data_IF_549254306894
#
_entry.id   IF_549254306894
#
_cell.length_a   1.000
_cell.length_b   1.000
_cell.length_c   1.000
_cell.angle_alpha   90.00
_cell.angle_beta   90.00
_cell.angle_gamma   90.00
#
_symmetry.space_group_name_H-M   'P 1'
#
loop_
_entity.id
_entity.type
_entity.pdbx_description
1 polymer ?
#
# COMPACT_ATOMS: atom_id res chain seq x y z
N UNK A 1 13.84 -12.83 -29.06
CA UNK A 1 13.51 -14.18 -27.73
C UNK A 1 13.23 -13.94 -26.76
N UNK A 2 13.80 -13.50 -25.80
CA UNK A 2 13.42 -13.48 -24.29
C UNK A 2 12.62 -12.47 -24.23
N UNK A 3 11.93 -11.31 -24.65
CA UNK A 3 11.07 -10.17 -24.48
C UNK A 3 9.39 -11.36 -24.66
N UNK A 4 9.74 -11.96 -26.05
CA UNK A 4 8.12 -13.00 -26.45
C UNK A 4 7.88 -13.55 -25.51
N UNK A 5 8.90 -14.61 -24.47
CA UNK A 5 8.48 -15.84 -23.86
C UNK A 5 8.28 -14.64 -22.30
N UNK A 6 8.65 -13.44 -21.72
CA UNK A 6 8.20 -12.97 -20.97
C UNK A 6 7.08 -12.36 -20.92
N UNK A 7 6.48 -11.79 -22.23
CA UNK A 7 5.23 -11.56 -22.73
C UNK A 7 4.12 -13.05 -22.40
N UNK A 8 4.38 -13.89 -22.69
CA UNK A 8 3.51 -15.15 -23.10
C UNK A 8 3.25 -15.49 -21.69
N UNK A 9 4.89 -15.42 -20.31
CA UNK A 9 4.32 -16.21 -19.41
C UNK A 9 4.54 -14.69 -18.79
N UNK A 10 4.03 -13.21 -18.54
CA UNK A 10 3.29 -12.51 -17.53
C UNK A 10 2.03 -11.91 -18.59
N UNK A 11 2.27 -11.49 -19.55
CA UNK A 11 1.07 -10.71 -20.08
C UNK A 11 -0.22 -11.89 -20.44
N UNK A 12 0.25 -13.25 -21.44
CA UNK A 12 -0.70 -14.02 -21.71
C UNK A 12 -1.30 -15.02 -20.51
N UNK A 13 -0.36 -15.26 -19.40
CA UNK A 13 -0.57 -15.99 -18.29
C UNK A 13 -1.33 -15.12 -17.23
N UNK A 14 -1.12 -14.03 -16.69
CA UNK A 14 -1.57 -12.90 -15.97
C UNK A 14 -2.16 -12.09 -16.07
N UNK A 15 -2.29 -11.44 -17.34
CA UNK A 15 -3.04 -10.46 -17.83
C UNK A 15 -4.67 -10.47 -18.53
N UNK A 16 -4.85 -11.76 -18.83
CA UNK A 16 -6.12 -12.73 -19.66
C UNK A 16 -7.35 -11.47 -19.01
N UNK A 17 -8.32 -10.98 -19.84
CA UNK A 17 -9.07 -10.28 -19.32
C UNK A 17 -10.03 -10.97 -18.32
N UNK A 18 -9.94 -12.11 -18.20
CA UNK A 18 -10.38 -12.90 -17.28
C UNK A 18 -9.93 -12.81 -15.69
N UNK A 19 -8.57 -12.83 -15.96
CA UNK A 19 -8.01 -12.63 -14.48
C UNK A 19 -7.21 -10.77 -13.93
N UNK A 20 -8.09 -10.48 -14.97
CA UNK A 20 -7.98 -8.85 -14.73
C UNK A 20 -9.38 -8.72 -13.77
N UNK A 21 -10.51 -9.36 -14.44
CA UNK A 21 -11.58 -8.86 -13.97
C UNK A 21 -12.07 -10.01 -12.61
N UNK A 22 -11.00 -11.12 -12.14
CA UNK A 22 -10.88 -11.65 -11.03
C UNK A 22 -10.16 -11.17 -9.80
N UNK A 23 -9.12 -9.85 -10.47
CA UNK A 23 -8.18 -9.61 -9.45
C UNK A 23 -9.07 -8.16 -9.01
N UNK A 24 -9.92 -7.71 -10.12
CA UNK A 24 -11.03 -6.48 -9.57
C UNK A 24 -11.95 -7.22 -8.61
N UNK A 25 -12.61 -8.17 -8.79
CA UNK A 25 -13.63 -8.51 -7.91
C UNK A 25 -13.19 -9.54 -6.41
N UNK A 26 -11.84 -9.77 -6.60
CA UNK A 26 -11.39 -9.95 -4.80
C UNK A 26 -11.04 -8.62 -4.38
N UNK A 27 -10.28 -7.69 -5.18
CA UNK A 27 -10.33 -6.39 -5.01
C UNK A 27 -11.31 -5.94 -4.09
N UNK A 28 -12.47 -5.68 -5.17
CA UNK A 28 -14.12 -4.98 -4.25
C UNK A 28 -14.60 -5.99 -3.40
N UNK A 29 -13.87 -7.07 -3.28
CA UNK A 29 -14.28 -8.27 -2.31
C UNK A 29 -14.05 -7.82 -0.72
N UNK A 30 -12.33 -7.42 -0.83
CA UNK A 30 -11.46 -7.42 0.09
C UNK A 30 -12.05 -5.69 0.67
N UNK A 31 -12.16 -5.05 -0.24
CA UNK A 31 -12.70 -3.39 0.22
C UNK A 31 -14.06 -3.57 0.33
N UNK A 32 -14.89 -3.96 0.21
CA UNK A 32 -16.25 -4.96 0.96
C UNK A 32 -16.12 -5.48 1.66
N UNK A 33 -15.43 -6.08 1.73
CA UNK A 33 -15.51 -7.11 2.74
C UNK A 33 -14.63 -6.44 4.38
N UNK A 34 -13.25 -5.89 3.92
CA UNK A 34 -12.60 -5.15 5.23
C UNK A 34 -12.60 -4.24 5.65
N UNK A 35 -14.41 -3.88 6.02
CA UNK A 35 -14.27 -2.35 6.84
C UNK A 35 -15.63 -2.90 7.64
N UNK A 36 -16.18 -3.93 8.05
CA UNK A 36 -17.04 -3.92 9.23
C UNK A 36 -16.51 -3.55 10.65
N UNK A 37 -17.39 -2.51 10.32
CA UNK A 37 -17.58 -1.63 11.58
C UNK A 37 -16.42 -1.61 12.92
N UNK A 38 -15.66 -2.53 13.23
CA UNK A 38 -14.62 -2.47 14.46
C UNK A 38 -14.06 -1.34 14.46
N UNK A 39 -13.40 -0.55 13.46
CA UNK A 39 -12.93 0.51 13.19
C UNK A 39 -13.44 1.68 14.14
N UNK A 40 -14.55 1.92 13.07
CA UNK A 40 -15.38 3.23 13.78
C UNK A 40 -16.18 3.15 15.04
N UNK A 41 -16.23 1.84 15.22
CA UNK A 41 -16.94 1.69 16.96
C UNK A 41 -15.94 2.13 17.89
N UNK A 42 -14.34 1.63 17.81
CA UNK A 42 -12.75 2.16 17.81
C UNK A 42 -12.93 3.66 18.26
N UNK A 43 -13.08 4.10 17.21
CA UNK A 43 -12.45 5.49 17.44
C UNK A 43 -14.13 6.38 17.76
N UNK A 44 -15.37 6.29 17.57
CA UNK A 44 -16.63 6.90 18.28
C UNK A 44 -16.09 6.78 19.84
N UNK A 45 -15.62 5.25 20.09
CA UNK A 45 -15.62 5.23 21.66
C UNK A 45 -13.94 6.28 22.38
N UNK A 46 -12.75 5.80 21.69
CA UNK A 46 -11.68 6.87 21.67
C UNK A 46 -12.14 8.05 21.70
N UNK A 47 -13.39 8.65 21.57
CA UNK A 47 -13.76 9.99 21.05
C UNK A 47 -14.73 10.46 21.65
N UNK A 48 -15.80 9.57 22.40
CA UNK A 48 -16.16 9.28 23.49
C UNK A 48 -15.33 9.78 25.02
N UNK A 49 -14.52 9.04 25.02
CA UNK A 49 -13.13 9.12 26.09
C UNK A 49 -12.83 10.49 26.04
N UNK A 50 -12.01 10.90 24.66
CA UNK A 50 -11.25 12.29 24.56
C UNK A 50 -12.66 13.22 25.53
N UNK A 51 -13.86 13.81 24.87
CA UNK A 51 -14.68 14.38 25.64
C UNK A 51 -15.02 14.31 26.82
N UNK A 52 -15.24 12.91 27.48
CA UNK A 52 -15.36 12.92 28.82
C UNK A 52 -13.76 13.57 29.71
N UNK A 53 -12.69 13.44 28.71
CA UNK A 53 -11.73 13.99 29.43
C UNK A 53 -11.10 15.21 29.83
N UNK A 54 -11.68 15.97 28.46
CA UNK A 54 -11.36 17.46 28.57
C UNK A 54 -13.22 18.14 29.44
N UNK A 55 -13.88 17.32 29.44
CA UNK A 55 -15.22 17.72 30.41
C UNK A 55 -14.65 17.76 31.67
N UNK A 56 -13.75 16.61 32.49
CA UNK A 56 -13.56 16.86 33.51
C UNK A 56 -12.52 17.69 33.49
N UNK A 57 -11.64 17.86 32.71
CA UNK A 57 -10.59 18.78 32.93
C UNK A 57 -10.92 20.37 33.18
N UNK A 58 -11.98 20.41 32.42
CA UNK A 58 -12.74 22.19 32.53
C UNK A 58 -13.33 22.09 33.89
N UNK A 59 -13.75 20.96 34.18
CA UNK A 59 -14.44 21.27 35.45
C UNK A 59 -13.51 21.34 36.54
N UNK A 60 -11.90 20.62 36.29
CA UNK A 60 -11.11 20.58 37.50
C UNK A 60 -10.19 21.84 37.66
N UNK A 61 -10.33 22.64 36.47
CA UNK A 61 -9.77 24.32 36.18
C UNK A 61 -10.34 24.85 37.45
N UNK A 62 -11.77 24.66 37.80
CA UNK A 62 -12.50 25.21 39.20
C UNK A 62 -11.76 24.93 40.28
N UNK A 63 -11.06 24.20 40.19
CA UNK A 63 -10.61 23.24 42.17
C UNK A 63 -9.18 23.57 42.34
N UNK A 64 -8.59 23.73 41.07
CA UNK A 64 -6.96 23.31 40.98
C UNK A 64 -6.51 25.20 41.40
N UNK A 65 -5.39 25.22 42.17
CA UNK A 65 -4.44 26.28 42.69
C UNK A 65 -4.01 27.06 41.34
N UNK A 66 -3.61 28.35 41.12
CA UNK A 66 -3.89 29.57 40.39
C UNK A 66 -2.24 28.79 39.80
N UNK A 67 -1.42 28.47 40.30
CA UNK A 67 -0.03 27.97 39.23
C UNK A 67 -0.34 27.11 38.52
N UNK A 68 -1.31 25.76 38.76
CA UNK A 68 -1.72 24.86 38.27
C UNK A 68 -2.46 25.01 36.90
N UNK A 69 -3.16 26.07 36.95
CA UNK A 69 -4.17 26.22 36.14
C UNK A 69 -3.49 26.52 34.67
N UNK A 70 -2.07 26.60 34.29
CA UNK A 70 -1.10 26.72 33.14
C UNK A 70 -1.48 25.37 32.85
N UNK A 71 -1.00 24.24 33.45
CA UNK A 71 -0.58 23.03 32.87
C UNK A 71 -2.02 21.94 32.85
N UNK A 72 -3.22 22.69 33.67
CA UNK A 72 -4.68 22.04 32.88
C UNK A 72 -5.05 22.77 31.58
N UNK A 73 -4.81 23.87 31.67
CA UNK A 73 -5.47 24.14 30.46
C UNK A 73 -4.42 24.13 28.79
N UNK A 74 -3.18 23.85 29.58
CA UNK A 74 -1.57 23.13 28.39
C UNK A 74 -2.29 21.97 28.16
N UNK A 75 -2.93 20.99 28.98
CA UNK A 75 -3.92 19.75 29.18
C UNK A 75 -5.01 19.56 28.04
N UNK A 76 -5.78 20.64 28.43
CA UNK A 76 -7.02 20.91 27.81
C UNK A 76 -7.10 20.58 25.93
N UNK A 77 -6.26 21.33 25.82
CA UNK A 77 -5.38 22.11 24.31
C UNK A 77 -4.80 20.77 23.25
N UNK A 78 -4.06 19.90 24.12
CA UNK A 78 -3.66 18.64 23.64
C UNK A 78 -4.99 17.71 23.57
N UNK A 79 -5.82 17.81 24.39
CA UNK A 79 -7.11 16.64 24.67
C UNK A 79 -8.00 17.38 23.01
N UNK A 80 -7.98 18.27 22.93
CA UNK A 80 -9.15 19.29 21.57
C UNK A 80 -7.75 18.64 20.24
N UNK A 81 -6.74 18.80 20.06
CA UNK A 81 -6.04 18.65 19.22
C UNK A 81 -6.48 17.03 19.01
N UNK A 82 -6.39 16.21 19.61
CA UNK A 82 -6.60 14.62 19.56
C UNK A 82 -7.64 14.13 19.22
N UNK A 83 -8.86 15.37 20.02
CA UNK A 83 -10.24 15.22 19.37
C UNK A 83 -10.61 15.49 18.14
N UNK A 84 -9.89 16.18 17.62
CA UNK A 84 -9.73 16.96 15.91
C UNK A 84 -9.35 15.92 15.11
N UNK A 85 -8.05 15.16 15.49
CA UNK A 85 -7.29 14.26 15.14
C UNK A 85 -8.28 12.95 14.86
N UNK A 86 -8.81 12.92 15.51
CA UNK A 86 -9.76 11.44 15.61
C UNK A 86 -11.30 11.42 14.70
N UNK A 87 -12.02 12.88 14.90
CA UNK A 87 -12.86 13.61 13.93
C UNK A 87 -12.27 13.46 12.69
N UNK A 88 -11.22 13.90 12.14
CA UNK A 88 -10.45 14.26 11.11
C UNK A 88 -10.60 12.52 9.94
N UNK A 89 -9.86 11.48 10.89
CA UNK A 89 -10.14 10.10 10.82
C UNK A 89 -11.49 9.28 10.54
N UNK A 90 -12.26 10.04 11.95
CA UNK A 90 -14.10 8.77 11.36
C UNK A 90 -14.39 9.49 10.17
N UNK A 91 -13.95 10.88 9.59
CA UNK A 91 -14.77 11.42 8.48
C UNK A 91 -14.06 10.91 6.90
N UNK A 92 -12.64 10.73 7.23
CA UNK A 92 -12.08 9.62 6.08
C UNK A 92 -12.47 8.60 6.19
N UNK A 93 -12.70 7.32 7.36
CA UNK A 93 -13.05 6.34 7.35
C UNK A 93 -15.07 6.51 6.67
N UNK A 94 -15.47 7.91 7.04
CA UNK A 94 -16.76 7.37 6.50
C UNK A 94 -16.75 7.84 5.01
N UNK A 95 -16.06 8.47 4.26
CA UNK A 95 -15.32 8.00 2.81
C UNK A 95 -15.98 7.11 2.64
N UNK A 96 -17.33 6.81 1.33
CA UNK A 96 -18.72 6.06 1.23
C UNK A 96 -17.81 4.72 0.66
N UNK A 97 -18.23 3.59 0.67
CA UNK A 97 -17.41 2.26 0.46
C UNK A 97 -17.51 2.26 -1.37
N UNK A 98 -18.40 3.21 -1.86
CA UNK A 98 -18.64 3.59 -3.19
C UNK A 98 -17.69 4.05 -4.20
N UNK A 99 -16.68 4.93 -3.12
CA UNK A 99 -15.93 6.05 -3.76
C UNK A 99 -14.98 5.49 -4.07
N UNK A 100 -14.62 4.39 -2.65
CA UNK A 100 -13.65 3.66 -2.86
C UNK A 100 -12.89 2.36 -3.50
N UNK A 101 -14.33 1.85 -3.96
CA UNK A 101 -14.58 0.75 -5.13
C UNK A 101 -14.20 1.80 -6.79
N UNK A 102 -14.78 2.76 -6.48
CA UNK A 102 -14.27 3.64 -8.01
C UNK A 102 -12.79 4.20 -8.12
N UNK A 103 -12.55 4.30 -7.13
CA UNK A 103 -11.41 4.66 -6.85
C UNK A 103 -10.11 4.07 -7.39
N UNK A 104 -10.60 2.55 -6.67
CA UNK A 104 -9.41 1.51 -7.12
C UNK A 104 -9.90 0.60 -8.63
N UNK A 105 -11.31 0.89 -8.72
CA UNK A 105 -11.33 0.42 -10.36
C UNK A 105 -10.55 1.37 -11.40
N UNK A 106 -10.51 2.82 -10.98
CA UNK A 106 -9.89 3.57 -11.99
C UNK A 106 -8.13 3.09 -11.59
N UNK A 107 -7.42 2.90 -10.53
CA UNK A 107 -6.17 2.44 -10.26
C UNK A 107 -5.74 1.21 -11.20
N UNK A 108 -6.87 0.29 -11.21
CA UNK A 108 -6.80 -1.27 -11.73
C UNK A 108 -6.33 -0.32 -13.61
N UNK A 109 -7.66 -0.03 -13.84
CA UNK A 109 -7.21 0.37 -15.28
C UNK A 109 -6.52 1.76 -15.83
N UNK A 110 -6.00 2.33 -14.83
CA UNK A 110 -4.17 2.98 -15.21
C UNK A 110 -3.26 2.04 -14.60
N UNK A 111 -3.24 0.96 -14.13
CA UNK A 111 -2.00 0.12 -14.04
C UNK A 111 -1.95 -0.56 -15.32
N UNK A 112 -3.10 -1.42 -16.14
CA UNK A 112 -3.45 -2.13 -17.64
C UNK A 112 -3.44 -1.12 -18.24
N UNK A 113 -3.26 0.20 -18.74
CA UNK A 113 -3.10 0.88 -19.53
C UNK A 113 -1.58 1.67 -19.96
N UNK A 114 -0.86 1.44 -18.87
CA UNK A 114 0.44 1.42 -18.31
C UNK A 114 1.24 0.48 -18.93
N UNK A 115 0.77 -0.94 -18.56
CA UNK A 115 1.27 -2.09 -18.90
C UNK A 115 1.02 -2.24 -20.54
N UNK A 116 -0.13 -1.66 -21.04
CA UNK A 116 -0.29 -1.71 -22.63
C UNK A 116 0.55 -0.37 -23.15
N UNK A 117 0.99 0.46 -22.92
CA UNK A 117 1.74 0.85 -23.28
C UNK A 117 3.27 0.83 -23.14
N UNK A 118 4.05 -0.01 -22.01
CA UNK A 118 5.08 -0.39 -21.91
C UNK A 118 5.13 -1.55 -23.06
N UNK A 119 3.91 -2.56 -23.27
CA UNK A 119 3.98 -3.55 -24.15
C UNK A 119 4.40 -2.95 -26.00
N UNK A 120 3.50 -1.50 -26.27
CA UNK A 120 3.44 -1.15 -27.60
C UNK A 120 4.18 -0.28 -27.50
N UNK A 121 5.82 -0.01 -26.41
CA UNK A 121 7.29 0.84 -26.65
C UNK A 121 7.92 -0.59 -26.98
N UNK A 122 7.91 -1.48 -26.01
CA UNK A 122 8.38 -2.88 -26.62
C UNK A 122 8.39 -3.62 -27.94
N UNK A 123 6.83 -3.62 -28.03
CA UNK A 123 7.06 -4.07 -29.95
C UNK A 123 6.86 -3.20 -30.79
N UNK A 124 7.13 -1.57 -31.19
CA UNK A 124 7.07 -1.00 -32.06
C UNK A 124 8.31 -0.11 -32.61
N UNK A 125 8.51 0.41 -31.32
CA UNK A 125 10.03 0.83 -31.16
C UNK A 125 10.62 0.30 -29.76
N UNK A 126 11.70 -0.39 -30.00
CA UNK A 126 12.02 -0.35 -28.60
C UNK A 126 12.79 0.12 -28.75
N UNK A 127 12.95 1.44 -27.84
CA UNK A 127 13.77 2.13 -26.83
C UNK A 127 14.24 1.85 -25.68
N UNK A 128 15.17 1.34 -25.27
CA UNK A 128 15.91 1.47 -24.25
C UNK A 128 15.74 1.84 -23.27
N UNK A 129 16.03 3.56 -23.65
CA UNK A 129 15.93 4.85 -22.60
C UNK A 129 15.18 5.04 -22.29
N UNK A 130 13.85 5.23 -23.30
CA UNK A 130 12.08 4.92 -23.21
C UNK A 130 11.87 3.95 -21.74
N UNK A 131 12.07 3.03 -22.33
CA UNK A 131 11.81 1.67 -21.85
C UNK A 131 12.19 1.94 -19.85
N UNK A 132 13.40 2.35 -19.54
CA UNK A 132 14.36 2.12 -18.59
C UNK A 132 13.70 3.41 -17.58
N UNK A 133 12.95 4.55 -18.46
CA UNK A 133 12.71 6.00 -17.71
C UNK A 133 11.34 5.16 -17.36
N UNK A 134 10.26 4.48 -18.23
CA UNK A 134 9.06 4.47 -17.60
C UNK A 134 9.01 3.09 -16.50
N UNK A 135 10.21 2.21 -16.16
CA UNK A 135 10.50 1.59 -15.53
C UNK A 135 11.41 2.09 -14.28
N UNK A 136 11.89 2.94 -14.18
CA UNK A 136 12.24 3.79 -13.15
C UNK A 136 11.10 4.70 -12.41
N UNK A 137 9.91 4.69 -13.11
CA UNK A 137 9.36 5.76 -12.39
C UNK A 137 8.52 4.78 -11.59
N UNK A 138 8.31 3.41 -12.07
CA UNK A 138 7.05 2.87 -11.26
C UNK A 138 7.72 1.42 -10.68
N UNK A 139 9.20 0.74 -10.63
CA UNK A 139 9.95 0.17 -9.98
C UNK A 139 10.78 0.82 -8.47
N UNK A 140 10.63 0.55 -7.67
CA UNK A 140 11.15 1.10 -6.55
C UNK A 140 12.98 0.70 -6.31
N UNK A 141 12.29 -0.99 -6.09
CA UNK A 141 13.55 -2.16 -5.94
C UNK A 141 13.33 -3.28 -6.75
N UNK A 142 14.14 -3.52 -7.23
CA UNK A 142 14.08 -5.53 -7.36
C UNK A 142 14.78 -5.93 -6.44
N UNK A 143 14.96 -6.81 -5.24
CA UNK A 143 15.55 -7.83 -5.12
C UNK A 143 15.28 -9.33 -5.59
N UNK A 144 16.85 -9.73 -6.07
CA UNK A 144 16.92 -11.12 -6.09
C UNK A 144 17.35 -12.18 -5.18
N UNK A 145 16.96 -13.20 -5.44
CA UNK A 145 17.60 -14.51 -4.77
C UNK A 145 18.68 -15.25 -5.56
N UNK A 146 19.67 -15.07 -4.95
CA UNK A 146 21.05 -15.42 -5.68
C UNK A 146 21.65 -16.34 -4.67
N UNK A 147 21.64 -18.03 -5.37
CA UNK A 147 21.96 -19.13 -4.86
C UNK A 147 23.70 -18.97 -5.02
N UNK A 148 24.61 -19.44 -4.37
CA UNK A 148 25.72 -18.99 -4.42
C UNK A 148 26.10 -20.52 -4.26
N UNK A 149 26.93 -21.30 -5.40
CA UNK A 149 27.15 -22.87 -5.51
C UNK A 149 28.92 -22.59 -5.82
N UNK A 150 29.15 -23.44 -5.32
CA UNK A 150 31.43 -23.23 -5.60
C UNK A 150 30.86 -24.18 -6.98
N UNK A 151 31.77 -23.40 -7.85
CA UNK A 151 32.24 -24.64 -9.22
C UNK A 151 33.52 -24.36 -9.61
N UNK A 152 33.59 -25.73 -9.62
CA UNK A 152 35.95 -26.45 -9.75
C UNK A 152 36.12 -26.72 -8.96
N UNK A 153 37.18 -27.05 -9.11
CA UNK A 153 37.86 -28.13 -7.88
C UNK A 153 38.92 -27.16 -7.17
N UNK A 154 38.82 -25.46 -7.79
CA UNK A 154 39.29 -24.22 -6.38
C UNK A 154 38.53 -23.91 -5.67
N UNK A 155 38.56 -23.91 -4.82
CA UNK A 155 37.68 -23.41 -3.69
C UNK A 155 37.39 -21.90 -4.20
N UNK A 156 37.77 -21.29 -4.91
CA UNK A 156 37.86 -19.90 -4.88
C UNK A 156 36.88 -19.43 -6.12
N UNK A 157 36.56 -19.93 -6.84
CA UNK A 157 35.47 -20.25 -7.73
C UNK A 157 33.94 -19.82 -7.34
N UNK A 158 33.32 -19.53 -7.63
CA UNK A 158 31.46 -19.45 -7.30
C UNK A 158 30.87 -19.00 -8.60
N UNK A 159 29.63 -19.69 -8.89
CA UNK A 159 28.73 -19.61 -9.86
C UNK A 159 27.37 -19.05 -8.55
N UNK A 160 26.91 -18.31 -9.38
CA UNK A 160 25.94 -17.22 -8.62
C UNK A 160 24.56 -17.36 -9.69
N UNK A 161 23.86 -18.45 -9.17
CA UNK A 161 22.53 -18.20 -9.88
C UNK A 161 21.41 -17.88 -9.52
N UNK A 162 20.73 -16.87 -10.31
CA UNK A 162 18.92 -15.91 -9.84
C UNK A 162 18.32 -17.03 -9.77
N UNK A 163 18.18 -17.75 -9.00
CA UNK A 163 16.60 -18.65 -8.19
C UNK A 163 15.65 -17.72 -8.31
N UNK A 164 15.06 -16.72 -7.45
CA UNK A 164 14.14 -16.07 -8.04
C UNK A 164 14.26 -14.78 -7.41
N UNK A 165 13.29 -13.47 -7.33
CA UNK A 165 13.32 -12.33 -6.84
C UNK A 165 12.12 -11.59 -6.96
N UNK A 166 11.83 -10.80 -6.29
CA UNK A 166 10.95 -9.89 -5.72
C UNK A 166 10.70 -8.47 -6.33
N UNK A 167 9.96 -7.99 -7.24
CA UNK A 167 9.64 -6.86 -7.92
C UNK A 167 8.90 -5.54 -6.84
N UNK A 168 9.26 -4.89 -6.20
CA UNK A 168 8.62 -3.82 -5.49
C UNK A 168 8.60 -2.78 -6.34
N UNK A 169 7.34 -1.93 -6.29
CA UNK A 169 6.66 -1.44 -7.02
C UNK A 169 6.58 0.37 -6.40
N UNK A 170 6.75 1.42 -6.80
CA UNK A 170 6.66 2.41 -6.36
C UNK A 170 5.12 3.00 -5.85
N UNK A 171 4.48 2.57 -5.22
CA UNK A 171 3.00 3.62 -4.36
C UNK A 171 3.22 4.76 -4.96
N UNK A 172 4.13 5.83 -5.05
CA UNK A 172 3.99 6.80 -5.44
C UNK A 172 3.86 7.28 -6.98
N UNK A 173 4.44 6.23 -7.63
CA UNK A 173 4.59 6.48 -9.54
C UNK A 173 3.60 5.43 -9.95
N UNK A 174 2.57 4.20 -9.63
CA UNK A 174 1.24 4.77 -10.49
C UNK A 174 0.81 5.89 -10.04
N UNK A 175 0.17 6.24 -10.90
CA UNK A 175 -0.53 7.36 -10.60
C UNK A 175 -1.24 8.00 -9.37
N UNK A 176 -0.29 8.66 -8.69
CA UNK A 176 -0.96 9.14 -7.20
C UNK A 176 -1.27 7.54 -5.80
N UNK A 177 -0.25 8.57 -5.39
CA UNK A 177 0.72 8.08 -3.91
C UNK A 177 -0.29 7.36 -2.80
N UNK A 178 0.28 6.33 -2.48
CA UNK A 178 -0.52 5.61 -1.34
C UNK A 178 0.85 5.23 -0.21
N UNK A 179 0.71 6.22 0.91
CA UNK A 179 1.36 5.27 1.89
C UNK A 179 0.08 4.88 2.72
N UNK A 180 0.53 3.45 2.65
CA UNK A 180 -0.24 2.44 3.40
C UNK A 180 -0.59 1.17 2.90
N UNK A 181 -0.55 -0.02 3.35
CA UNK A 181 -0.99 -1.88 3.24
C UNK A 181 0.15 -1.90 2.03
N UNK A 182 1.52 -1.95 2.49
CA UNK A 182 2.05 -3.16 2.41
C UNK A 182 1.56 -4.41 3.18
N UNK A 183 0.58 -5.52 2.83
CA UNK A 183 0.50 -5.95 3.89
C UNK A 183 1.38 -7.70 2.93
N UNK A 184 2.67 -8.04 3.71
CA UNK A 184 3.43 -8.83 3.50
C UNK A 184 2.42 -10.05 3.20
N UNK A 185 2.35 -10.29 2.20
CA UNK A 185 1.89 -11.90 1.96
C UNK A 185 3.07 -13.02 1.55
N UNK A 186 2.65 -13.43 2.94
CA UNK A 186 3.63 -15.26 3.33
C UNK A 186 3.97 -15.44 2.24
N UNK A 187 4.91 -15.78 2.33
CA UNK A 187 5.60 -16.89 1.12
C UNK A 187 4.91 -18.25 1.47
N UNK A 188 3.95 -18.99 0.53
CA UNK A 188 3.66 -19.82 -0.20
C UNK A 188 4.46 -21.11 -0.03
N UNK A 189 3.48 -22.05 1.31
CA UNK A 189 4.80 -23.51 2.15
C UNK A 189 4.76 -24.04 0.76
N UNK A 190 5.98 -24.31 0.70
CA UNK A 190 7.03 -25.67 -0.46
C UNK A 190 5.85 -26.76 -0.76
N UNK A 191 5.23 -27.26 -2.27
CA UNK A 191 4.88 -28.47 -1.62
C UNK A 191 5.88 -29.60 -1.86
N UNK A 192 5.53 -30.23 -0.80
CA UNK A 192 6.67 -31.47 -0.79
C UNK A 192 6.32 -33.03 -1.61
#
# INVERSE_FOLDING_TARGET
MILSKIRTEIFEKHFQPSHVEQIKAAMRKILSGGQKSGGEKLYRQQLAKIELQIEKAVERMTEVPPDMIKHVAGRIRKLEDDRDAVRSRLAESDKTPAKRIEAVDERIQAAIGWLESLETLVETEYDPVKVNSMLHKFVDRVDFHMDRQQWGDSGTRYKCEVTGGVIYFRTEALPFGISGVCEELEPSPKRS
#
